data_IF_633703852063
#
_entry.id   IF_633703852063
#
_cell.length_a   1.000
_cell.length_b   1.000
_cell.length_c   1.000
_cell.angle_alpha   90.00
_cell.angle_beta   90.00
_cell.angle_gamma   90.00
#
_symmetry.space_group_name_H-M   'P 1'
#
loop_
_entity.id
_entity.type
_entity.pdbx_description
1 polymer ?
#
# COMPACT_ATOMS: atom_id res chain seq x y z
N UNK A 1 17.08 -6.53 -0.97
CA UNK A 1 17.02 -6.85 -2.59
C UNK A 1 15.90 -6.40 -3.23
N UNK A 2 14.80 -6.93 -2.61
CA UNK A 2 13.87 -5.81 -3.23
C UNK A 2 13.41 -4.98 -3.48
N UNK A 3 13.90 -4.07 -2.81
CA UNK A 3 13.91 -2.79 -3.30
C UNK A 3 15.03 -2.08 -4.43
N UNK A 4 15.91 -3.23 -4.42
CA UNK A 4 16.99 -2.57 -5.12
C UNK A 4 16.62 -3.18 -6.83
N UNK A 5 15.56 -4.20 -7.04
CA UNK A 5 14.74 -4.50 -8.19
C UNK A 5 13.12 -4.12 -8.44
N UNK A 6 12.82 -3.15 -7.20
CA UNK A 6 11.30 -2.48 -7.49
C UNK A 6 11.16 -1.44 -8.83
N UNK A 7 12.75 -1.51 -9.05
CA UNK A 7 12.45 -0.05 -10.54
C UNK A 7 11.64 -1.55 -11.85
N UNK A 8 12.50 -2.72 -11.79
CA UNK A 8 12.01 -3.55 -12.66
C UNK A 8 10.91 -4.27 -12.60
N UNK A 9 10.43 -4.44 -11.19
CA UNK A 9 9.21 -4.85 -11.09
C UNK A 9 8.28 -3.87 -11.16
N UNK A 10 8.16 -3.03 -11.03
CA UNK A 10 7.56 -2.14 -11.47
C UNK A 10 6.91 -1.68 -12.91
N UNK A 11 7.94 -1.45 -13.75
CA UNK A 11 7.91 -1.88 -15.41
C UNK A 11 7.14 -2.62 -15.66
N UNK A 12 7.35 -4.05 -15.00
CA UNK A 12 6.47 -5.69 -15.84
C UNK A 12 5.14 -5.15 -15.53
N UNK A 13 4.70 -4.47 -13.60
CA UNK A 13 3.36 -4.29 -13.46
C UNK A 13 2.66 -3.45 -14.30
N UNK A 14 3.74 -2.42 -15.02
CA UNK A 14 2.52 -1.66 -15.67
C UNK A 14 2.31 -2.20 -17.19
N UNK A 15 3.65 -3.16 -17.78
CA UNK A 15 3.28 -4.11 -19.02
C UNK A 15 2.26 -5.27 -18.83
N UNK A 16 1.84 -5.84 -17.58
CA UNK A 16 1.07 -6.18 -17.81
C UNK A 16 -0.57 -5.33 -17.82
N UNK A 17 -0.58 -4.43 -17.45
CA UNK A 17 -2.22 -3.73 -18.48
C UNK A 17 -1.39 -3.27 -19.59
N UNK A 18 -0.26 -2.66 -20.07
CA UNK A 18 -0.05 -1.81 -20.99
C UNK A 18 1.18 -1.75 -21.93
N UNK A 19 1.01 -2.51 -23.10
CA UNK A 19 2.57 -2.76 -23.63
C UNK A 19 3.38 -1.07 -24.57
N UNK A 20 4.51 -1.19 -23.65
CA UNK A 20 5.13 0.47 -23.54
C UNK A 20 6.23 -0.01 -24.86
N UNK A 21 6.32 1.08 -25.02
CA UNK A 21 7.48 1.36 -26.46
C UNK A 21 8.80 1.60 -25.34
N UNK A 22 9.99 1.36 -26.44
CA UNK A 22 11.14 2.06 -26.23
C UNK A 22 11.45 3.51 -25.14
N UNK A 23 10.66 4.40 -25.84
CA UNK A 23 11.07 5.77 -24.92
C UNK A 23 10.26 5.74 -24.41
N UNK A 24 8.98 5.15 -24.02
CA UNK A 24 8.01 5.21 -22.69
C UNK A 24 8.32 4.68 -21.64
N UNK A 25 9.54 3.40 -22.27
CA UNK A 25 9.98 2.55 -20.88
C UNK A 25 11.06 3.15 -20.44
N UNK A 26 11.88 4.05 -21.23
CA UNK A 26 13.02 4.89 -20.71
C UNK A 26 12.68 5.72 -20.06
N UNK A 27 11.98 6.71 -20.34
CA UNK A 27 10.90 7.43 -19.62
C UNK A 27 10.65 7.43 -17.91
N UNK A 28 10.02 6.63 -18.15
CA UNK A 28 9.40 5.33 -17.10
C UNK A 28 10.78 5.05 -16.24
N UNK A 29 11.78 4.48 -16.82
CA UNK A 29 12.93 3.95 -15.89
C UNK A 29 13.65 5.36 -14.87
N UNK A 30 13.40 6.20 -15.56
CA UNK A 30 13.71 7.56 -15.35
C UNK A 30 13.60 8.29 -14.23
N UNK A 31 12.60 8.14 -14.44
CA UNK A 31 11.04 8.65 -13.88
C UNK A 31 10.88 8.12 -12.47
N UNK A 32 11.55 6.42 -12.28
CA UNK A 32 10.76 5.37 -11.46
C UNK A 32 12.73 5.77 -10.70
N UNK A 33 13.66 5.62 -11.45
CA UNK A 33 15.37 6.35 -10.41
C UNK A 33 15.21 7.37 -9.79
N UNK A 34 14.68 8.63 -10.37
CA UNK A 34 14.09 9.64 -9.38
C UNK A 34 13.15 9.20 -8.30
N UNK A 35 12.45 8.52 -8.36
CA UNK A 35 11.07 8.18 -7.49
C UNK A 35 12.25 7.32 -6.02
N UNK A 36 13.38 6.76 -6.67
CA UNK A 36 13.96 5.72 -5.37
C UNK A 36 15.07 6.86 -5.14
N UNK A 37 15.48 7.81 -5.75
CA UNK A 37 16.56 8.13 -5.07
C UNK A 37 15.97 9.15 -3.60
N UNK A 38 14.77 9.89 -4.29
CA UNK A 38 14.05 11.14 -2.90
C UNK A 38 13.66 9.78 -2.20
N UNK A 39 13.28 8.45 -1.96
CA UNK A 39 12.80 7.61 -0.89
C UNK A 39 13.59 7.70 -0.58
N UNK A 40 15.07 6.69 -1.01
CA UNK A 40 15.96 6.28 0.04
C UNK A 40 16.57 7.97 0.86
N UNK A 41 17.00 8.39 0.22
CA UNK A 41 17.11 9.83 1.28
C UNK A 41 16.39 10.91 1.82
N UNK A 42 14.69 10.37 1.74
CA UNK A 42 13.79 10.83 2.69
C UNK A 42 12.90 10.39 3.14
N UNK A 43 12.25 9.41 2.80
CA UNK A 43 11.10 8.39 3.27
C UNK A 43 11.87 7.29 4.08
N UNK A 44 13.12 6.66 3.59
CA UNK A 44 14.02 5.76 4.63
C UNK A 44 14.39 5.89 6.04
N UNK A 45 14.72 7.10 6.01
CA UNK A 45 15.62 7.92 7.55
C UNK A 45 13.76 8.00 8.24
N UNK A 46 12.92 8.83 7.98
CA UNK A 46 11.78 8.69 8.67
C UNK A 46 11.08 7.38 8.91
N UNK A 47 11.15 6.80 8.35
CA UNK A 47 10.65 5.30 8.82
C UNK A 47 11.28 4.18 10.03
N UNK A 48 12.72 4.99 9.44
CA UNK A 48 14.00 4.00 10.85
C UNK A 48 13.35 5.09 11.97
N UNK A 49 13.58 6.33 12.21
CA UNK A 49 12.90 6.80 13.26
C UNK A 49 11.30 6.68 13.85
N UNK A 50 10.75 6.18 13.20
CA UNK A 50 9.20 5.73 13.38
C UNK A 50 9.45 4.32 13.64
N UNK A 51 10.23 3.43 13.40
CA UNK A 51 10.94 2.45 13.89
C UNK A 51 11.64 2.13 15.53
N UNK A 52 12.49 3.33 15.40
CA UNK A 52 12.78 3.63 16.79
C UNK A 52 12.11 4.39 18.02
N UNK A 53 10.86 5.17 18.04
CA UNK A 53 10.11 5.09 18.27
C UNK A 53 9.05 4.11 19.08
N UNK A 54 8.59 2.64 17.65
CA UNK A 54 8.19 1.71 18.35
C UNK A 54 9.19 0.79 18.92
N UNK A 55 10.48 0.97 18.83
CA UNK A 55 11.11 0.08 19.86
C UNK A 55 11.34 0.44 21.20
N UNK A 56 11.44 2.13 21.08
CA UNK A 56 11.36 2.59 22.54
C UNK A 56 10.18 2.35 23.40
N UNK A 57 8.69 2.34 22.76
CA UNK A 57 7.40 1.92 23.13
C UNK A 57 7.58 0.14 23.65
N UNK A 58 7.43 -0.70 22.65
CA UNK A 58 8.04 -1.89 23.05
C UNK A 58 9.04 -2.31 24.56
N UNK A 59 9.71 -1.97 24.49
CA UNK A 59 10.81 -1.38 25.64
C UNK A 59 10.04 -1.16 26.94
N UNK A 60 9.76 0.23 27.00
CA UNK A 60 8.69 0.83 27.81
C UNK A 60 7.72 0.05 28.30
N UNK A 61 7.23 -1.33 27.28
CA UNK A 61 5.72 -1.72 27.36
C UNK A 61 4.42 -0.54 27.39
N UNK A 62 4.75 0.29 26.85
CA UNK A 62 3.83 0.71 26.44
C UNK A 62 2.95 1.32 24.82
N UNK A 63 2.43 -0.30 25.19
CA UNK A 63 1.62 -0.31 23.71
C UNK A 63 0.54 -0.80 23.94
N UNK A 64 -0.19 0.23 24.51
CA UNK A 64 -1.59 0.88 24.71
C UNK A 64 -2.60 1.13 23.50
N UNK A 65 -4.09 1.27 23.53
CA UNK A 65 -4.50 1.08 22.29
C UNK A 65 -4.30 2.86 21.76
N UNK A 66 -4.02 3.61 22.66
CA UNK A 66 -3.91 4.67 21.66
C UNK A 66 -2.20 4.92 21.32
N UNK A 67 -1.39 4.41 21.92
CA UNK A 67 0.05 4.36 21.18
C UNK A 67 -0.06 3.50 20.04
N UNK A 68 -0.67 2.82 20.24
CA UNK A 68 -0.93 1.33 18.70
C UNK A 68 -1.67 2.31 17.83
N UNK A 69 -2.65 2.94 17.99
CA UNK A 69 -3.00 4.11 17.09
C UNK A 69 -2.47 5.17 16.57
N UNK A 70 -1.74 5.50 17.24
CA UNK A 70 -0.57 6.90 16.71
C UNK A 70 0.02 6.16 16.04
N UNK A 71 1.00 4.71 16.11
CA UNK A 71 1.65 4.01 15.37
C UNK A 71 0.99 3.73 14.12
N UNK A 72 -0.37 3.48 14.14
CA UNK A 72 -0.93 3.49 12.71
C UNK A 72 -1.06 4.27 12.01
N UNK A 73 -1.46 5.59 12.63
CA UNK A 73 -1.40 7.12 11.80
C UNK A 73 -0.53 7.35 11.65
N UNK A 74 0.89 7.17 12.22
CA UNK A 74 1.86 7.52 11.32
C UNK A 74 2.58 7.03 10.29
N UNK A 75 2.16 6.05 10.26
CA UNK A 75 2.54 4.70 9.14
C UNK A 75 1.76 5.24 7.78
N UNK A 76 0.77 5.72 8.14
CA UNK A 76 -0.80 6.26 7.15
C UNK A 76 -0.09 7.30 6.43
N UNK A 77 0.51 8.09 7.12
CA UNK A 77 0.66 9.63 6.81
C UNK A 77 2.16 9.32 5.87
N UNK A 78 2.47 8.33 5.94
CA UNK A 78 4.12 8.67 4.87
C UNK A 78 3.43 8.48 3.75
N UNK A 79 2.09 8.07 3.48
CA UNK A 79 2.03 7.85 1.61
C UNK A 79 1.37 8.83 0.84
N UNK A 80 1.01 10.01 1.24
CA UNK A 80 0.63 11.28 0.94
C UNK A 80 2.24 11.68 0.18
N UNK A 81 2.75 11.56 0.68
CA UNK A 81 4.32 11.86 0.70
C UNK A 81 4.94 11.04 -0.82
N UNK A 82 4.61 10.17 -0.56
CA UNK A 82 4.86 8.92 -1.44
C UNK A 82 3.99 9.34 -3.24
N UNK A 83 2.74 9.73 -2.71
CA UNK A 83 1.57 9.42 -3.67
C UNK A 83 1.82 11.29 -4.42
N UNK A 84 2.45 12.05 -3.57
CA UNK A 84 3.12 13.18 -4.43
C UNK A 84 4.08 13.42 -5.19
N UNK A 85 4.93 12.48 -4.64
CA UNK A 85 6.14 12.20 -5.56
C UNK A 85 6.08 11.67 -6.57
N UNK A 86 5.42 10.30 -6.92
CA UNK A 86 4.89 9.43 -7.59
C UNK A 86 3.93 10.22 -8.74
N UNK A 87 2.78 10.87 -8.66
CA UNK A 87 1.89 11.47 -9.52
C UNK A 87 2.61 12.31 -10.60
N UNK A 88 3.08 12.99 -10.55
CA UNK A 88 4.12 13.02 -12.02
C UNK A 88 4.37 11.98 -13.06
N UNK A 89 5.45 11.15 -12.03
CA UNK A 89 5.94 9.86 -13.16
C UNK A 89 4.58 9.27 -13.77
N UNK A 90 3.33 9.05 -13.04
CA UNK A 90 1.91 8.54 -14.35
C UNK A 90 1.20 9.57 -14.83
N UNK A 91 1.92 10.87 -14.23
CA UNK A 91 1.09 11.61 -15.70
C UNK A 91 1.85 11.70 -17.17
N UNK A 92 2.83 11.83 -16.54
CA UNK A 92 4.35 11.70 -17.79
C UNK A 92 3.62 10.57 -18.76
N UNK A 93 3.77 9.00 -17.96
CA UNK A 93 3.57 8.21 -18.89
C UNK A 93 2.05 7.65 -19.19
N UNK A 94 1.32 8.59 -18.40
CA UNK A 94 -0.38 7.96 -19.48
C UNK A 94 -0.71 9.21 -20.04
N UNK A 95 0.24 10.18 -20.23
CA UNK A 95 0.06 11.24 -20.83
C UNK A 95 0.42 11.00 -22.36
N UNK A 96 1.30 10.01 -22.56
CA UNK A 96 2.34 9.54 -23.46
C UNK A 96 1.29 8.26 -23.91
N UNK A 97 0.85 7.94 -23.95
CA UNK A 97 -0.09 7.32 -24.01
C UNK A 97 -1.08 7.17 -25.53
N UNK A 98 -0.67 6.27 -26.44
CA UNK A 98 -1.63 6.39 -27.79
C UNK A 98 -3.22 5.66 -27.88
N UNK A 99 -4.02 5.60 -28.73
CA UNK A 99 -5.38 5.28 -28.36
C UNK A 99 -5.57 3.72 -28.41
N UNK A 100 -4.48 3.07 -28.98
CA UNK A 100 -3.95 1.62 -29.25
C UNK A 100 -3.90 1.17 -27.73
N UNK A 101 -2.75 1.82 -27.05
CA UNK A 101 -2.56 1.38 -25.76
C UNK A 101 -3.69 2.09 -24.52
N UNK A 102 -4.42 2.80 -24.86
CA UNK A 102 -5.28 2.84 -23.92
C UNK A 102 -6.47 2.03 -24.28
N UNK A 103 -6.37 1.35 -25.88
CA UNK A 103 -7.68 0.04 -25.58
C UNK A 103 -6.89 -0.74 -25.23
N UNK A 104 -6.03 -1.24 -25.22
CA UNK A 104 -5.33 -2.64 -24.48
C UNK A 104 -5.19 -2.00 -23.40
N UNK A 105 -4.95 -1.35 -22.37
CA UNK A 105 -5.04 -0.76 -21.11
C UNK A 105 -7.01 -0.86 -20.48
N UNK A 106 -7.70 -0.78 -21.14
CA UNK A 106 -8.91 -1.04 -20.80
C UNK A 106 -9.37 -2.48 -21.26
N UNK A 107 -8.92 -3.35 -22.13
CA UNK A 107 -9.62 -4.83 -21.84
C UNK A 107 -8.97 -5.43 -20.81
N UNK A 108 -7.51 -5.18 -20.49
CA UNK A 108 -6.87 -5.68 -19.62
C UNK A 108 -7.22 -5.94 -18.45
N UNK A 109 -7.48 -4.24 -18.00
CA UNK A 109 -8.09 -3.58 -17.06
C UNK A 109 -9.64 -4.33 -16.48
N UNK A 110 -10.10 -4.46 -17.70
CA UNK A 110 -11.67 -5.43 -17.55
C UNK A 110 -11.55 -7.01 -17.61
N UNK A 111 -10.52 -8.06 -18.25
CA UNK A 111 -10.38 -8.96 -18.07
C UNK A 111 -9.85 -9.00 -16.58
N UNK A 112 -8.97 -8.22 -15.59
CA UNK A 112 -8.28 -8.49 -14.61
C UNK A 112 -9.22 -7.96 -13.45
N UNK A 113 -10.61 -7.27 -14.09
CA UNK A 113 -11.67 -7.28 -12.81
C UNK A 113 -12.39 -8.64 -12.73
N UNK A 114 -12.88 -9.47 -13.64
CA UNK A 114 -13.49 -10.37 -14.10
C UNK A 114 -12.79 -11.57 -13.11
N UNK A 115 -11.52 -11.71 -13.56
CA UNK A 115 -10.33 -12.54 -12.66
C UNK A 115 -10.63 -12.61 -11.19
N UNK A 116 -10.92 -11.11 -10.62
CA UNK A 116 -10.54 -11.47 -9.41
C UNK A 116 -12.32 -11.58 -8.75
N UNK A 117 -13.48 -11.00 -9.38
CA UNK A 117 -14.74 -11.28 -9.31
C UNK A 117 -15.10 -12.69 -9.30
N UNK A 118 -14.17 -13.43 -10.41
CA UNK A 118 -14.13 -14.81 -10.35
C UNK A 118 -13.79 -15.92 -8.96
N UNK A 119 -12.52 -15.33 -8.69
CA UNK A 119 -11.48 -15.49 -7.26
C UNK A 119 -12.72 -15.42 -6.54
N UNK A 120 -12.82 -14.39 -5.71
CA UNK A 120 -13.17 -13.80 -4.65
C UNK A 120 -14.79 -13.58 -4.41
N UNK A 121 -15.76 -13.89 -5.60
CA UNK A 121 -17.48 -13.95 -5.51
C UNK A 121 -17.52 -15.19 -5.37
N UNK A 122 -16.81 -16.12 -5.62
CA UNK A 122 -17.38 -17.55 -5.68
C UNK A 122 -17.29 -18.39 -4.68
N UNK A 123 -16.62 -17.80 -3.33
CA UNK A 123 -16.31 -18.28 -2.25
C UNK A 123 -17.46 -18.01 -1.46
N UNK A 124 -17.78 -18.68 -0.69
CA UNK A 124 -18.55 -18.68 0.82
C UNK A 124 -18.21 -17.15 1.65
N UNK A 125 -18.87 -16.76 2.14
CA UNK A 125 -18.74 -15.42 3.38
C UNK A 125 -17.71 -16.53 4.48
N UNK A 126 -18.11 -17.88 4.76
CA UNK A 126 -17.30 -18.38 5.89
C UNK A 126 -15.82 -18.60 5.24
N UNK A 127 -15.59 -19.63 4.21
CA UNK A 127 -14.38 -19.47 3.02
C UNK A 127 -13.61 -18.20 3.24
N UNK A 128 -14.60 -17.23 2.85
CA UNK A 128 -13.81 -15.61 2.38
C UNK A 128 -13.26 -15.38 3.94
N UNK A 129 -14.09 -15.80 5.19
CA UNK A 129 -13.03 -15.23 6.49
C UNK A 129 -12.23 -16.05 6.89
N UNK A 130 -12.38 -17.41 6.34
CA UNK A 130 -10.95 -18.50 7.20
C UNK A 130 -9.99 -17.90 6.19
N UNK A 131 -9.80 -17.98 5.23
CA UNK A 131 -8.89 -17.14 4.03
C UNK A 131 -7.94 -16.19 4.89
N UNK A 132 -9.29 -14.86 5.58
CA UNK A 132 -8.92 -13.57 5.56
C UNK A 132 -7.90 -13.90 7.17
N UNK A 133 -9.04 -14.85 7.89
CA UNK A 133 -7.97 -15.25 9.29
C UNK A 133 -6.64 -15.64 9.15
N UNK A 134 -6.78 -16.50 8.45
CA UNK A 134 -4.91 -17.46 8.06
C UNK A 134 -4.04 -16.00 7.37
N UNK A 135 -4.25 -15.65 6.47
CA UNK A 135 -3.53 -14.43 5.93
C UNK A 135 -2.95 -13.44 7.50
N UNK A 136 -3.96 -12.80 7.51
CA UNK A 136 -4.30 -12.29 9.28
C UNK A 136 -3.01 -13.17 10.43
N UNK A 137 -2.97 -14.25 10.60
CA UNK A 137 -2.36 -14.99 11.45
C UNK A 137 -0.73 -15.29 10.93
N UNK A 138 -0.56 -15.50 9.31
CA UNK A 138 0.58 -15.24 8.73
C UNK A 138 1.55 -13.97 8.67
N UNK A 139 0.62 -12.95 8.79
CA UNK A 139 1.34 -11.66 9.06
C UNK A 139 1.90 -11.39 10.58
N UNK A 140 0.80 -11.40 11.39
CA UNK A 140 1.36 -11.54 12.39
C UNK A 140 2.11 -12.31 12.99
N UNK A 141 2.46 -13.68 12.91
CA UNK A 141 3.50 -14.42 13.19
C UNK A 141 4.87 -13.91 12.74
N UNK A 142 5.24 -13.47 11.68
CA UNK A 142 6.08 -12.56 10.87
C UNK A 142 6.80 -11.69 12.07
N UNK A 143 5.68 -11.16 13.23
CA UNK A 143 6.13 -10.25 14.00
C UNK A 143 6.39 -10.67 15.14
N UNK A 144 5.20 -11.93 15.31
CA UNK A 144 5.65 -12.17 16.74
C UNK A 144 6.15 -13.29 17.07
N UNK A 145 6.41 -14.21 15.96
CA UNK A 145 6.57 -15.73 16.24
C UNK A 145 5.34 -16.50 16.17
N UNK A 146 5.11 -17.99 16.69
CA UNK A 146 4.30 -18.52 16.66
C UNK A 146 2.82 -17.67 17.55
N UNK A 147 1.86 -17.39 17.32
CA UNK A 147 0.46 -17.26 18.18
C UNK A 147 0.05 -18.08 19.17
N UNK A 148 -0.34 -17.70 20.45
CA UNK A 148 -1.12 -18.60 21.25
C UNK A 148 -2.72 -18.68 20.70
N UNK A 149 -3.47 -19.68 21.52
CA UNK A 149 -4.44 -19.90 21.37
C UNK A 149 -5.68 -18.21 20.99
N UNK A 150 -5.13 -17.72 22.36
CA UNK A 150 -5.73 -16.32 22.24
C UNK A 150 -5.70 -15.50 21.35
N UNK A 151 -5.12 -15.01 20.82
CA UNK A 151 -4.42 -14.37 19.45
C UNK A 151 -5.30 -15.18 18.38
N UNK A 152 -4.85 -16.43 17.94
CA UNK A 152 -5.88 -16.72 17.34
C UNK A 152 -7.49 -16.95 17.11
N UNK A 153 -7.89 -16.54 18.22
CA UNK A 153 -9.39 -16.47 18.37
C UNK A 153 -9.65 -15.04 18.14
N UNK A 154 -9.00 -14.34 18.64
CA UNK A 154 -8.80 -12.50 17.98
C UNK A 154 -8.79 -12.64 16.70
N UNK A 155 -8.40 -12.85 15.92
CA UNK A 155 -7.63 -12.89 15.03
C UNK A 155 -9.36 -13.39 13.35
N UNK A 156 -9.64 -14.78 14.37
CA UNK A 156 -10.31 -15.53 13.59
C UNK A 156 -11.98 -14.45 13.75
N UNK A 157 -12.17 -13.83 15.21
CA UNK A 157 -13.64 -13.30 15.14
C UNK A 157 -13.07 -11.48 14.08
N UNK A 158 -12.32 -11.27 13.88
CA UNK A 158 -11.96 -10.11 13.23
C UNK A 158 -12.15 -10.28 12.19
N UNK A 159 -11.71 -11.77 11.91
CA UNK A 159 -12.35 -11.89 10.32
C UNK A 159 -13.51 -12.39 9.67
N UNK A 160 -14.38 -12.98 10.35
CA UNK A 160 -16.12 -12.99 10.90
C UNK A 160 -16.57 -11.63 10.42
N UNK A 161 -16.22 -10.75 11.41
CA UNK A 161 -16.97 -9.67 11.36
C UNK A 161 -16.75 -8.68 10.25
N UNK A 162 -16.13 -9.10 9.16
CA UNK A 162 -15.81 -7.91 7.79
C UNK A 162 -16.79 -9.15 6.75
N UNK A 163 -17.84 -9.24 6.58
CA UNK A 163 -18.04 -9.90 5.30
C UNK A 163 -18.66 -8.52 4.42
N UNK A 164 -19.06 -9.14 3.63
CA UNK A 164 -19.12 -7.93 1.97
C UNK A 164 -17.52 -6.56 1.55
N UNK A 165 -16.69 -6.75 2.39
CA UNK A 165 -15.92 -5.55 1.95
C UNK A 165 -15.16 -5.95 1.08
N UNK A 166 -14.39 -7.19 0.38
CA UNK A 166 -14.31 -7.82 -0.62
C UNK A 166 -15.78 -7.10 -2.16
N UNK A 167 -16.60 -7.36 -1.99
CA UNK A 167 -17.42 -6.82 -2.80
C UNK A 167 -17.91 -5.03 -3.07
N UNK A 168 -17.48 -4.75 -1.74
CA UNK A 168 -17.07 -2.89 -2.05
C UNK A 168 -15.73 -2.54 -2.32
N UNK A 169 -14.85 -3.31 -2.32
CA UNK A 169 -13.49 -3.32 -3.14
C UNK A 169 -13.26 -3.36 -4.34
N UNK A 170 -14.13 -4.22 -4.57
CA UNK A 170 -14.43 -4.51 -6.11
C UNK A 170 -15.05 -3.70 -6.79
N UNK A 171 -16.14 -3.16 -6.35
CA UNK A 171 -17.27 -1.95 -7.00
C UNK A 171 -16.35 -1.12 -7.24
N UNK A 172 -15.44 -0.28 -5.68
CA UNK A 172 -14.65 0.36 -5.95
C UNK A 172 -13.49 0.74 -6.68
N UNK A 173 -12.83 -0.58 -6.76
CA UNK A 173 -11.93 -0.56 -7.78
C UNK A 173 -12.46 -0.09 -9.66
N UNK A 174 -13.61 -1.02 -9.64
CA UNK A 174 -14.98 -0.54 -10.94
C UNK A 174 -14.80 0.60 -11.48
N UNK A 175 -15.30 1.51 -10.36
CA UNK A 175 -15.70 2.69 -10.41
C UNK A 175 -14.64 3.75 -10.54
N UNK A 176 -13.26 3.61 -10.25
CA UNK A 176 -11.71 4.04 -10.43
C UNK A 176 -11.06 3.88 -11.63
N UNK A 177 -11.55 2.74 -12.24
CA UNK A 177 -10.95 2.40 -13.67
C UNK A 177 -11.82 3.25 -14.45
N UNK A 178 -12.86 3.34 -14.30
CA UNK A 178 -14.19 3.89 -15.29
C UNK A 178 -13.50 5.62 -15.43
N UNK A 179 -13.37 6.01 -14.24
CA UNK A 179 -12.60 7.56 -14.61
C UNK A 179 -11.60 7.80 -14.76
N UNK A 180 -10.23 6.73 -14.37
CA UNK A 180 -9.21 6.89 -14.97
C UNK A 180 -9.32 7.17 -16.56
N UNK A 181 -9.86 5.49 -17.30
CA UNK A 181 -10.87 5.55 -18.70
C UNK A 181 -10.84 6.90 -19.36
N UNK A 182 -11.99 7.22 -18.58
CA UNK A 182 -12.43 8.78 -19.14
C UNK A 182 -11.88 9.90 -18.89
N UNK A 183 -10.63 10.11 -18.05
CA UNK A 183 -9.84 10.98 -18.26
C UNK A 183 -8.35 10.46 -19.60
N UNK A 184 -8.28 9.70 -19.62
CA UNK A 184 -7.76 9.29 -20.73
C UNK A 184 -8.49 9.48 -22.33
N UNK A 185 -9.35 9.30 -22.01
CA UNK A 185 -9.74 9.68 -23.53
C UNK A 185 -9.98 11.21 -23.51
N UNK A 186 -9.49 11.83 -22.43
CA UNK A 186 -9.27 13.34 -22.82
C UNK A 186 -8.02 14.19 -22.59
N UNK A 187 -6.97 13.33 -22.60
CA UNK A 187 -5.91 13.36 -22.44
C UNK A 187 -5.02 14.66 -23.21
N UNK A 188 -5.32 14.71 -24.14
CA UNK A 188 -5.08 15.96 -24.83
C UNK A 188 -5.68 17.33 -24.33
N UNK A 189 -6.91 17.26 -23.23
CA UNK A 189 -7.69 18.44 -22.73
C UNK A 189 -6.54 19.09 -21.45
N UNK A 190 -6.40 20.33 -21.21
CA UNK A 190 -6.41 21.33 -20.36
C UNK A 190 -6.19 20.41 -18.66
N UNK A 191 -7.14 19.85 -18.75
CA UNK A 191 -7.69 19.41 -17.32
C UNK A 191 -6.94 17.75 -17.35
N UNK A 192 -6.09 17.23 -17.88
CA UNK A 192 -5.57 16.06 -17.61
C UNK A 192 -4.89 15.41 -17.00
N UNK A 193 -3.65 16.63 -15.88
CA UNK A 193 -2.75 16.46 -15.22
C UNK A 193 -3.73 16.61 -13.71
N UNK A 194 -4.59 17.52 -13.85
CA UNK A 194 -5.36 17.39 -12.59
C UNK A 194 -6.28 16.46 -12.47
N UNK A 195 -6.83 15.95 -13.52
CA UNK A 195 -7.63 14.80 -13.40
C UNK A 195 -7.31 13.27 -12.90
N UNK A 196 -6.02 13.02 -13.38
CA UNK A 196 -4.66 12.03 -12.87
C UNK A 196 -4.48 12.32 -11.50
N UNK A 197 -3.82 13.46 -10.90
CA UNK A 197 -3.76 13.79 -9.97
C UNK A 197 -4.44 13.37 -8.68
N UNK A 198 -6.14 14.15 -8.82
CA UNK A 198 -7.09 13.74 -8.45
C UNK A 198 -7.55 12.03 -7.87
N UNK A 199 -7.40 11.46 -9.40
CA UNK A 199 -7.27 10.00 -9.15
C UNK A 199 -6.52 9.10 -8.22
N UNK A 200 -5.34 9.54 -8.50
CA UNK A 200 -4.08 9.20 -7.42
C UNK A 200 -4.22 9.20 -5.94
N UNK A 201 -4.08 10.51 -5.70
CA UNK A 201 -4.15 10.92 -4.00
C UNK A 201 -5.35 11.24 -3.54
N UNK A 202 -6.42 11.11 -4.25
CA UNK A 202 -7.71 11.26 -3.66
C UNK A 202 -8.47 9.60 -4.45
N UNK A 203 -7.79 8.74 -4.33
CA UNK A 203 -8.01 7.24 -4.71
C UNK A 203 -9.55 7.05 -4.37
N UNK A 204 -9.72 7.28 -2.46
CA UNK A 204 -10.75 6.46 -2.12
C UNK A 204 -12.34 7.25 -2.57
N UNK A 205 -12.12 8.80 -3.02
CA UNK A 205 -13.19 9.45 -3.31
C UNK A 205 -13.60 8.82 -4.35
N UNK A 206 -12.80 8.37 -5.56
CA UNK A 206 -13.13 8.30 -7.02
C UNK A 206 -14.02 6.22 -7.06
N UNK A 207 -13.12 5.75 -5.63
CA UNK A 207 -13.79 4.41 -4.96
C UNK A 207 -15.10 4.55 -4.62
N UNK A 208 -16.00 5.48 -5.04
CA UNK A 208 -16.86 5.84 -4.27
C UNK A 208 -17.42 5.76 -2.76
N UNK A 209 -18.47 6.40 -1.77
CA UNK A 209 -18.62 6.69 -0.68
C UNK A 209 -18.79 5.02 0.23
N UNK A 210 -19.51 4.14 -0.57
CA UNK A 210 -19.09 2.74 0.12
C UNK A 210 -18.03 2.40 0.60
N UNK A 211 -16.83 2.60 -0.37
CA UNK A 211 -15.68 2.43 -0.21
C UNK A 211 -14.91 3.55 0.81
N UNK A 212 -14.95 4.46 0.50
CA UNK A 212 -14.81 5.45 1.72
C UNK A 212 -14.91 5.06 3.20
N UNK A 213 -16.20 4.55 3.76
CA UNK A 213 -17.04 4.27 4.61
C UNK A 213 -16.32 3.01 5.27
N UNK A 214 -16.11 2.10 3.89
CA UNK A 214 -15.64 0.59 4.72
C UNK A 214 -13.85 0.92 4.54
N UNK A 215 -12.99 1.71 4.37
CA UNK A 215 -11.81 1.99 4.46
C UNK A 215 -12.11 3.06 5.86
N UNK A 216 -12.66 3.57 6.29
CA UNK A 216 -12.27 4.30 7.63
C UNK A 216 -12.95 3.30 8.90
N UNK A 217 -14.43 2.63 8.79
CA UNK A 217 -14.17 1.60 9.45
C UNK A 217 -13.18 0.67 9.99
N UNK A 218 -12.57 0.38 8.62
CA UNK A 218 -11.63 -0.75 8.43
C UNK A 218 -10.02 -0.61 9.29
N UNK A 219 -9.82 0.44 9.15
CA UNK A 219 -8.81 1.40 9.80
C UNK A 219 -8.70 0.96 11.44
N UNK A 220 -9.99 1.45 11.91
CA UNK A 220 -10.16 1.86 13.48
C UNK A 220 -10.25 0.11 13.67
N UNK A 221 -10.78 -1.12 13.38
CA UNK A 221 -10.83 -1.75 13.51
C UNK A 221 -9.64 -2.85 13.24
N UNK A 222 -8.82 -2.86 11.90
CA UNK A 222 -7.26 -3.02 12.34
C UNK A 222 -6.71 -2.69 13.54
N UNK A 223 -6.29 -1.21 13.84
CA UNK A 223 -5.92 -0.98 14.85
C UNK A 223 -6.46 -1.34 16.42
N UNK A 224 -7.87 -1.82 16.40
CA UNK A 224 -7.87 -2.74 17.23
C UNK A 224 -7.58 -3.81 17.37
N UNK A 225 -7.61 -4.75 16.63
CA UNK A 225 -7.00 -6.10 16.12
C UNK A 225 -5.47 -6.04 16.94
N UNK A 226 -4.54 -4.93 16.30
CA UNK A 226 -3.23 -4.77 16.40
C UNK A 226 -2.96 -5.07 18.02
N UNK A 227 -3.74 -4.03 18.71
CA UNK A 227 -3.97 -3.85 20.09
C UNK A 227 -4.24 -4.98 21.00
N UNK A 228 -5.46 -5.70 20.23
CA UNK A 228 -5.95 -7.17 21.09
C UNK A 228 -4.82 -8.02 20.71
N UNK A 229 -4.21 -8.36 19.55
CA UNK A 229 -3.26 -9.13 19.61
C UNK A 229 -1.85 -9.24 20.10
N UNK A 230 -1.66 -7.76 20.40
CA UNK A 230 -0.10 -7.64 21.23
C UNK A 230 -0.61 -7.59 22.44
N UNK A 231 -1.70 -6.88 22.91
CA UNK A 231 -2.35 -7.03 24.19
C UNK A 231 -2.15 -8.54 25.03
N UNK A 232 -2.67 -9.74 23.71
CA UNK A 232 -2.73 -10.96 24.50
C UNK A 232 -0.94 -11.84 24.46
N UNK A 233 -0.21 -10.78 23.76
CA UNK A 233 1.15 -11.33 23.65
C UNK A 233 2.16 -12.07 24.94
N UNK A 234 3.02 -12.44 24.66
CA UNK A 234 3.65 -12.99 25.87
C UNK A 234 5.25 -11.93 26.02
N UNK A 235 5.98 -12.30 26.88
CA UNK A 235 7.40 -11.41 27.27
C UNK A 235 8.06 -12.04 25.73
N UNK A 236 8.02 -13.69 25.53
CA UNK A 236 8.87 -13.65 24.46
C UNK A 236 8.48 -13.02 22.92
N UNK A 237 7.41 -13.27 22.88
CA UNK A 237 6.59 -12.48 21.41
C UNK A 237 6.88 -11.18 21.54
N UNK A 238 6.83 -10.03 22.46
CA UNK A 238 7.20 -8.94 22.98
C UNK A 238 8.84 -8.38 22.28
N UNK A 239 9.64 -9.60 22.85
CA UNK A 239 10.97 -9.53 22.64
C UNK A 239 11.03 -9.87 21.08
N UNK A 240 10.77 -10.85 20.77
CA UNK A 240 10.27 -11.11 19.08
C UNK A 240 9.83 -10.43 18.23
N UNK A 241 8.94 -9.01 18.37
CA UNK A 241 8.36 -7.79 18.32
C UNK A 241 9.77 -7.00 17.70
N UNK A 242 10.31 -6.27 19.11
CA UNK A 242 11.34 -6.14 18.96
C UNK A 242 12.45 -5.90 17.97
N UNK A 243 13.20 -6.73 18.29
CA UNK A 243 13.90 -7.60 17.13
C UNK A 243 13.67 -7.42 15.77
N UNK A 244 12.48 -7.84 15.26
CA UNK A 244 12.01 -7.51 13.81
C UNK A 244 11.69 -6.22 13.60
N UNK A 245 11.81 -5.40 14.66
CA UNK A 245 11.34 -4.00 14.50
C UNK A 245 12.89 -3.18 14.33
N UNK A 246 13.81 -3.53 15.03
CA UNK A 246 15.53 -3.67 14.83
C UNK A 246 15.89 -3.80 13.97
N UNK A 247 15.65 -5.28 13.24
CA UNK A 247 16.10 -5.78 12.07
C UNK A 247 15.54 -5.11 10.66
N UNK A 248 14.34 -4.35 10.51
CA UNK A 248 13.67 -3.71 9.91
C UNK A 248 14.27 -2.33 9.54
N UNK A 249 14.76 -1.55 11.42
CA UNK A 249 15.35 -0.70 11.16
C UNK A 249 16.51 -0.34 10.41
N UNK A 250 16.97 -1.18 10.54
CA UNK A 250 18.55 -1.72 9.97
C UNK A 250 18.62 -2.09 8.49
N UNK A 251 17.89 -2.70 7.85
CA UNK A 251 17.55 -2.95 6.27
C UNK A 251 17.19 -1.41 6.14
N UNK A 252 16.54 -1.20 6.67
CA UNK A 252 16.11 0.95 5.87
C UNK A 252 17.20 1.67 6.21
N UNK A 253 18.11 1.14 7.05
CA UNK A 253 19.27 2.27 7.63
C UNK A 253 20.44 1.61 6.24
N UNK A 254 20.76 0.29 6.00
CA UNK A 254 21.76 -0.18 4.65
C UNK A 254 21.19 -0.01 3.16
N UNK A 255 19.42 0.57 2.93
CA UNK A 255 18.47 0.91 1.78
C UNK A 255 18.90 2.62 2.14
N UNK A 256 19.48 3.36 2.82
CA UNK A 256 19.30 4.54 3.25
C UNK A 256 20.42 5.44 1.99
N UNK A 257 19.92 6.23 1.07
CA UNK A 257 21.02 7.10 0.45
C UNK A 257 21.59 8.34 0.91
N UNK A 258 22.87 8.32 1.04
CA UNK A 258 24.10 9.43 1.69
C UNK A 258 22.96 10.86 0.80
N UNK A 259 22.21 11.79 1.47
CA UNK A 259 21.88 12.78 1.26
C UNK A 259 22.55 13.66 -0.02
N UNK A 260 22.49 13.88 -1.03
CA UNK A 260 22.78 14.71 -1.89
C UNK A 260 23.44 15.73 -1.80
N UNK A 261 24.56 16.88 -1.47
CA UNK A 261 25.48 17.47 -1.16
C UNK A 261 24.36 18.63 -1.50
N UNK A 262 23.25 19.56 -0.52
CA UNK A 262 22.71 20.83 -1.48
C UNK A 262 23.61 21.51 -2.06
N UNK A 263 23.66 21.76 -3.11
CA UNK A 263 24.44 22.43 -4.28
C UNK A 263 24.15 23.60 -3.50
N UNK A 264 25.00 24.68 -2.40
CA UNK A 264 24.72 25.90 -1.97
C UNK A 264 24.79 26.67 -2.65
N UNK A 265 23.74 27.49 -3.18
CA UNK A 265 23.38 28.51 -4.14
C UNK A 265 24.46 29.11 -4.13
N UNK A 266 25.24 29.86 -4.98
CA UNK A 266 26.05 31.06 -5.51
C UNK A 266 25.21 31.88 -6.78
#
# INVERSE_FOLDING_TARGET
>A
MAYRYADWGIVWWVEDYVSLNDAQKQALNSDIEALRQWHCSTELPRYRHWLQALQSDIAARELDRQNIASHQEQLISFVPSLLDRATPLAVNLLSSLDDNQIQELSENMIESQQDLEEEFLRETPERTAEARAERTRERAERWLGPLNQRQIEIIAQWSEDRTNQTKIWLEGRRLWQVALLEALNRRSEPGFEKAITGLIQQSETYRGQRYQQMMTTSRLAMSDLMHKVIAAANTQQLAELEDRARALEQDFEALTCASAPEIAGS
#
